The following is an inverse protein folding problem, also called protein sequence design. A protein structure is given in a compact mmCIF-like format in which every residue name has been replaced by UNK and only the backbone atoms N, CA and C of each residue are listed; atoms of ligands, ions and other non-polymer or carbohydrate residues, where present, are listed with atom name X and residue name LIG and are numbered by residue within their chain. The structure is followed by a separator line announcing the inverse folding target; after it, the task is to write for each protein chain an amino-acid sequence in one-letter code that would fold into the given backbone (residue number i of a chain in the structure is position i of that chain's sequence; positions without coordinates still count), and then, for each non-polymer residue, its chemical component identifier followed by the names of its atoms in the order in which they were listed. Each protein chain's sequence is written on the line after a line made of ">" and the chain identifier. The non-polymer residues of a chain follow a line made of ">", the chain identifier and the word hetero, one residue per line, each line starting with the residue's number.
data_IF_219730992013
#
_entry.id   IF_219730992013
#
_cell.length_a   1.000
_cell.length_b   1.000
_cell.length_c   1.000
_cell.angle_alpha   90.00
_cell.angle_beta   90.00
_cell.angle_gamma   90.00
#
_symmetry.space_group_name_H-M   'P 1'
#
loop_
_entity.id
_entity.type
_entity.pdbx_description
1 polymer ?
#
# COMPACT_ATOMS: atom_id res chain seq x y z
N UNK A 1 63.16 13.78 60.82
CA UNK A 1 63.29 12.06 61.33
C UNK A 1 62.08 11.24 61.86
N UNK A 2 62.10 10.20 61.17
CA UNK A 2 60.87 8.94 61.46
C UNK A 2 59.75 9.51 61.79
N UNK A 3 58.77 8.88 60.92
CA UNK A 3 57.48 7.97 60.67
C UNK A 3 57.01 7.02 62.07
N UNK A 4 56.03 7.12 62.49
CA UNK A 4 55.19 5.99 62.68
C UNK A 4 53.66 5.95 62.33
N UNK A 5 53.29 4.93 61.82
CA UNK A 5 51.78 5.12 61.50
C UNK A 5 50.72 4.55 62.51
N UNK A 6 49.70 4.60 62.31
CA UNK A 6 48.45 3.21 62.25
C UNK A 6 47.43 3.77 62.81
N UNK A 7 46.37 3.25 62.03
CA UNK A 7 44.71 2.56 62.20
C UNK A 7 43.86 3.74 62.28
N UNK A 8 42.58 3.51 61.85
CA UNK A 8 42.11 2.14 61.64
C UNK A 8 40.70 2.57 60.75
N UNK A 9 39.65 1.82 60.87
CA UNK A 9 38.18 1.65 60.28
C UNK A 9 37.83 1.93 59.47
N UNK A 10 36.59 1.30 58.41
CA UNK A 10 35.75 0.66 58.53
C UNK A 10 35.51 0.49 57.51
N UNK A 11 34.73 -0.70 56.65
CA UNK A 11 33.00 -0.60 55.82
C UNK A 11 32.57 0.12 55.33
N UNK A 12 32.16 0.59 54.49
CA UNK A 12 31.06 1.40 53.76
C UNK A 12 30.57 0.31 52.60
N UNK A 13 29.07 -0.40 52.57
CA UNK A 13 29.07 -1.48 51.96
C UNK A 13 28.15 -0.45 50.75
N UNK A 14 28.50 -0.48 49.49
CA UNK A 14 27.35 0.21 48.20
C UNK A 14 26.64 -0.74 47.88
N UNK A 15 25.62 -1.65 47.37
CA UNK A 15 25.24 -1.99 46.48
C UNK A 15 24.41 -1.71 45.37
N UNK A 16 24.95 -1.04 44.49
CA UNK A 16 24.22 -0.18 42.70
C UNK A 16 24.95 -1.69 41.85
N UNK A 17 25.00 -2.08 41.23
CA UNK A 17 25.32 -2.79 40.02
C UNK A 17 23.75 -2.90 39.64
N UNK A 18 22.83 -1.49 38.97
CA UNK A 18 21.61 -1.10 38.03
C UNK A 18 21.72 -2.15 37.19
N UNK A 19 20.76 -3.14 36.81
CA UNK A 19 20.38 -3.47 35.42
C UNK A 19 20.99 -2.24 34.25
N UNK A 20 21.78 -2.92 33.65
CA UNK A 20 21.81 -2.44 32.29
C UNK A 20 20.81 -2.89 31.53
N UNK A 21 19.30 -2.42 31.27
CA UNK A 21 18.85 -3.08 30.61
C UNK A 21 18.69 -2.44 29.07
N UNK A 22 19.89 -2.91 28.34
CA UNK A 22 20.46 -2.44 27.03
C UNK A 22 18.84 -2.68 26.47
N UNK A 23 17.86 -1.12 26.60
CA UNK A 23 17.10 -1.09 25.38
C UNK A 23 17.37 -1.74 24.04
N UNK A 24 17.24 -2.54 23.97
CA UNK A 24 17.36 -2.59 22.08
C UNK A 24 16.70 -1.83 21.42
N UNK A 25 17.23 -1.38 19.95
CA UNK A 25 16.51 -0.85 19.53
C UNK A 25 15.33 -1.58 18.49
N UNK A 26 14.11 -1.24 19.07
CA UNK A 26 13.09 -2.23 17.97
C UNK A 26 12.46 -0.89 17.07
N UNK A 27 13.41 -1.59 15.80
CA UNK A 27 12.95 -1.48 14.55
C UNK A 27 11.69 -1.47 13.87
N UNK A 28 11.55 -0.08 14.28
CA UNK A 28 10.16 0.71 13.90
C UNK A 28 9.76 0.73 12.86
N UNK A 29 9.38 0.53 12.01
CA UNK A 29 9.17 0.28 10.31
C UNK A 29 7.43 1.27 10.52
N UNK A 30 7.82 2.34 10.12
CA UNK A 30 7.30 3.79 9.74
C UNK A 30 6.85 3.01 8.40
N UNK A 31 5.82 2.60 8.23
CA UNK A 31 5.10 2.55 6.83
C UNK A 31 5.11 3.74 6.49
N UNK A 32 5.35 4.74 5.29
CA UNK A 32 4.85 5.27 4.15
C UNK A 32 3.29 5.08 4.47
N UNK A 33 2.56 6.11 4.83
CA UNK A 33 1.17 6.42 4.49
C UNK A 33 0.90 6.37 2.90
N UNK A 34 1.17 5.38 2.16
CA UNK A 34 0.40 5.20 0.50
C UNK A 34 -0.60 6.44 0.55
N UNK A 35 -0.90 7.59 -0.35
CA UNK A 35 -1.63 7.82 -0.71
C UNK A 35 -2.61 7.41 -1.71
N UNK A 36 -2.93 6.04 -1.48
CA UNK A 36 -3.13 5.37 -1.92
C UNK A 36 -5.23 5.52 -1.37
N UNK A 37 -5.59 5.79 -2.85
CA UNK A 37 -7.25 6.41 -2.29
C UNK A 37 -8.00 4.89 -2.23
N UNK A 38 -8.25 4.78 -0.99
CA UNK A 38 -9.07 3.52 -0.48
C UNK A 38 -10.23 3.31 -1.46
N UNK A 39 -10.93 2.49 -2.07
CA UNK A 39 -12.07 2.58 -3.07
C UNK A 39 -13.45 2.29 -1.38
N UNK A 40 -14.16 2.90 -1.50
CA UNK A 40 -15.13 2.91 -0.38
C UNK A 40 -15.98 1.12 0.08
N UNK A 41 -15.84 0.55 -1.16
CA UNK A 41 -16.08 -0.76 -1.42
C UNK A 41 -15.02 -1.84 -2.16
N UNK A 42 -15.19 -2.77 -1.18
CA UNK A 42 -13.42 -3.82 -1.37
C UNK A 42 -13.92 -4.87 -2.51
N UNK A 43 -13.75 -4.76 -3.73
CA UNK A 43 -13.92 -5.68 -4.70
C UNK A 43 -13.20 -6.24 -5.12
N UNK A 44 -12.48 -7.35 -5.47
CA UNK A 44 -12.09 -8.98 -5.52
C UNK A 44 -12.16 -9.81 -7.00
N UNK A 45 -11.08 -10.50 -6.90
CA UNK A 45 -10.56 -10.92 -8.18
C UNK A 45 -10.08 -9.73 -9.35
N UNK A 46 -10.06 -10.72 -10.47
CA UNK A 46 -9.23 -9.94 -11.76
C UNK A 46 -9.96 -8.36 -12.21
N UNK A 47 -11.20 -8.78 -11.90
CA UNK A 47 -12.09 -7.61 -12.47
C UNK A 47 -12.52 -6.75 -11.66
N UNK A 48 -12.41 -7.01 -9.98
CA UNK A 48 -12.62 -6.02 -9.35
C UNK A 48 -10.91 -5.49 -9.32
N UNK A 49 -9.69 -5.52 -9.70
CA UNK A 49 -8.65 -5.25 -9.31
C UNK A 49 -8.73 -4.16 -10.66
N UNK A 50 -8.95 -4.56 -11.59
CA UNK A 50 -9.03 -2.97 -12.66
C UNK A 50 -10.22 -2.43 -11.98
N UNK A 51 -11.41 -2.29 -11.67
CA UNK A 51 -11.97 -1.80 -11.04
C UNK A 51 -11.56 -0.81 -10.12
N UNK A 52 -10.85 -1.47 -9.39
CA UNK A 52 -10.70 -0.15 -8.07
C UNK A 52 -9.16 0.23 -8.86
N UNK A 53 -8.49 -0.11 -9.18
CA UNK A 53 -7.33 0.89 -10.09
C UNK A 53 -8.07 2.17 -10.82
N UNK A 54 -8.92 2.31 -12.04
CA UNK A 54 -9.72 2.81 -12.34
C UNK A 54 -10.52 3.80 -11.18
N UNK A 55 -10.89 3.84 -10.18
CA UNK A 55 -11.90 4.42 -9.09
C UNK A 55 -10.56 5.10 -9.03
N UNK A 56 -9.25 4.66 -8.62
CA UNK A 56 -8.00 5.07 -7.81
C UNK A 56 -7.61 6.45 -8.70
N UNK A 57 -7.75 6.17 -9.90
CA UNK A 57 -7.34 7.15 -11.06
C UNK A 57 -8.00 8.16 -11.11
N UNK A 58 -9.51 7.74 -11.34
CA UNK A 58 -10.57 8.85 -11.67
C UNK A 58 -10.47 9.74 -10.39
N UNK A 59 -10.70 9.06 -9.00
CA UNK A 59 -10.32 10.53 -7.98
C UNK A 59 -9.40 11.14 -8.00
N UNK A 60 -7.85 10.10 -8.25
CA UNK A 60 -6.80 11.50 -8.11
C UNK A 60 -7.40 12.40 -9.25
N UNK A 61 -7.73 12.30 -10.27
CA UNK A 61 -7.88 13.20 -11.65
C UNK A 61 -9.63 13.91 -11.13
N UNK A 62 -9.95 13.82 -10.10
CA UNK A 62 -11.19 14.10 -10.12
C UNK A 62 -12.29 14.03 -10.87
N UNK A 63 -12.73 12.77 -11.84
CA UNK A 63 -13.27 12.69 -13.12
C UNK A 63 -14.01 11.64 -12.53
N UNK A 64 -15.15 11.19 -11.85
CA UNK A 64 -14.95 9.96 -11.09
C UNK A 64 -16.72 10.06 -12.06
N UNK A 65 -17.31 10.95 -12.02
CA UNK A 65 -18.33 10.97 -12.76
C UNK A 65 -18.67 11.03 -14.63
N UNK A 66 -17.39 11.91 -15.11
CA UNK A 66 -17.27 11.70 -16.33
C UNK A 66 -16.82 9.95 -17.04
N UNK A 67 -15.97 9.45 -15.59
CA UNK A 67 -15.66 7.83 -15.62
C UNK A 67 -16.83 6.92 -15.98
N UNK A 68 -17.91 7.32 -15.10
CA UNK A 68 -19.06 6.32 -14.89
C UNK A 68 -20.00 6.76 -15.99
N UNK A 69 -19.94 8.21 -16.92
CA UNK A 69 -21.27 7.96 -17.64
C UNK A 69 -20.34 7.35 -19.10
N UNK A 70 -18.49 7.68 -19.48
CA UNK A 70 -18.23 6.94 -20.60
C UNK A 70 -18.29 5.34 -20.50
N UNK A 71 -18.08 4.24 -18.88
CA UNK A 71 -18.35 3.14 -18.61
C UNK A 71 -20.06 2.47 -19.34
N UNK A 72 -20.94 3.38 -18.99
CA UNK A 72 -22.03 3.30 -19.17
C UNK A 72 -22.49 3.64 -20.41
N UNK A 73 -21.87 4.43 -21.70
CA UNK A 73 -22.20 4.63 -22.80
C UNK A 73 -21.73 3.51 -23.40
N UNK A 74 -20.34 2.77 -22.97
CA UNK A 74 -19.99 1.74 -23.47
C UNK A 74 -20.42 0.60 -23.35
N UNK A 75 -20.75 0.24 -22.15
CA UNK A 75 -21.89 -0.94 -22.25
C UNK A 75 -22.78 -0.99 -22.59
N UNK A 76 -23.52 0.05 -23.21
CA UNK A 76 -24.53 0.32 -23.91
C UNK A 76 -24.39 -0.20 -25.79
N UNK A 77 -23.23 0.68 -25.77
CA UNK A 77 -22.87 0.81 -27.16
C UNK A 77 -22.64 -1.01 -27.78
N UNK A 78 -21.88 -1.91 -26.55
CA UNK A 78 -21.52 -3.28 -27.04
C UNK A 78 -22.74 -4.05 -26.85
N UNK A 79 -23.77 -4.02 -26.22
CA UNK A 79 -25.40 -3.99 -25.87
C UNK A 79 -25.67 -4.01 -27.21
N UNK A 80 -26.19 -2.55 -27.78
CA UNK A 80 -26.74 -2.48 -29.19
C UNK A 80 -26.12 -2.83 -30.42
N UNK A 81 -24.56 -3.29 -30.45
CA UNK A 81 -24.09 -3.81 -31.42
C UNK A 81 -23.20 -5.21 -31.53
N UNK A 82 -24.13 -6.17 -31.55
CA UNK A 82 -24.14 -7.73 -31.21
C UNK A 82 -22.77 -8.49 -32.01
N UNK A 83 -22.69 -7.67 -33.28
CA UNK A 83 -21.53 -7.76 -33.75
C UNK A 83 -19.99 -7.44 -33.61
N UNK A 84 -19.96 -6.11 -32.72
CA UNK A 84 -18.55 -5.38 -31.87
C UNK A 84 -18.41 -6.41 -31.25
N UNK A 85 -19.37 -6.82 -30.12
CA UNK A 85 -18.74 -8.59 -28.99
C UNK A 85 -18.45 -10.12 -29.63
N UNK A 86 -18.90 -10.03 -30.96
CA UNK A 86 -18.18 -11.23 -31.54
C UNK A 86 -17.11 -10.88 -31.91
N UNK A 87 -16.45 -9.94 -32.67
CA UNK A 87 -15.68 -9.44 -32.96
C UNK A 87 -14.46 -9.39 -31.79
N UNK A 88 -14.85 -8.77 -30.44
CA UNK A 88 -13.49 -8.41 -29.87
C UNK A 88 -13.51 -9.59 -29.07
N UNK A 89 -14.73 -10.44 -28.60
CA UNK A 89 -14.44 -12.33 -28.24
C UNK A 89 -13.79 -13.51 -29.56
N UNK A 90 -13.36 -13.06 -30.54
CA UNK A 90 -12.59 -13.29 -31.75
C UNK A 90 -11.33 -14.07 -31.16
N UNK A 91 -10.84 -15.25 -31.19
CA UNK A 91 -8.99 -15.64 -30.77
C UNK A 91 -8.61 -15.49 -32.00
N UNK A 92 -9.19 -15.48 -33.30
CA UNK A 92 -8.23 -15.23 -34.12
C UNK A 92 -8.03 -13.73 -34.53
N UNK A 93 -7.90 -13.07 -34.24
CA UNK A 93 -7.64 -11.03 -34.04
C UNK A 93 -6.12 -11.50 -33.61
N UNK A 94 -5.51 -10.46 -34.40
CA UNK A 94 -4.24 -10.11 -33.66
C UNK A 94 -4.58 -9.07 -32.37
N UNK A 95 -3.62 -8.68 -31.65
CA UNK A 95 -3.90 -7.92 -30.51
C UNK A 95 -3.81 -6.59 -31.25
N UNK A 96 -2.64 -6.29 -32.17
CA UNK A 96 -2.79 -4.82 -32.53
C UNK A 96 -4.08 -4.37 -33.56
N UNK A 97 -4.80 -5.85 -34.20
CA UNK A 97 -5.77 -5.03 -34.95
C UNK A 97 -6.97 -4.85 -33.74
N UNK A 98 -6.99 -5.57 -32.72
CA UNK A 98 -7.97 -5.38 -31.55
C UNK A 98 -7.74 -3.98 -30.92
N UNK A 99 -6.54 -3.78 -30.61
CA UNK A 99 -6.03 -2.12 -30.24
C UNK A 99 -6.46 -0.58 -31.13
N UNK A 100 -6.73 -1.47 -32.09
CA UNK A 100 -7.13 -0.58 -33.45
C UNK A 100 -9.11 -0.35 -33.30
N UNK A 101 -9.59 -1.04 -32.57
CA UNK A 101 -10.71 -1.08 -32.24
C UNK A 101 -11.35 -0.41 -31.22
N UNK A 102 -10.60 -0.65 -30.46
CA UNK A 102 -10.78 0.27 -28.87
C UNK A 102 -10.25 1.56 -28.83
#
# INVERSE_FOLDING_TARGET
>A
MFSRQVLRAARVAAPQRALALRAAPVRSFAAAASTEVKPPISVFGVDGTYATALYTAAVKTSSIDAAADALNRLGALIEKDPKLAAVLSAPTLAEADKKAIV
#
